data_IF_973037668516
#
_entry.id   IF_973037668516
#
_cell.length_a   1.000
_cell.length_b   1.000
_cell.length_c   1.000
_cell.angle_alpha   90.00
_cell.angle_beta   90.00
_cell.angle_gamma   90.00
#
_symmetry.space_group_name_H-M   'P 1'
#
loop_
_entity.id
_entity.type
_entity.pdbx_description
1 polymer ?
#
# COMPACT_ATOMS: atom_id res chain seq x y z
N UNK A 1 12.46 30.81 6.73
CA UNK A 1 11.96 29.91 5.24
C UNK A 1 10.40 29.42 5.50
N UNK A 2 9.30 30.17 4.68
CA UNK A 2 8.06 30.01 5.04
C UNK A 2 7.74 28.25 4.72
N UNK A 3 7.09 27.78 5.75
CA UNK A 3 6.95 26.69 5.54
C UNK A 3 5.51 26.31 4.64
N UNK A 4 5.85 25.89 3.60
CA UNK A 4 4.94 25.50 2.00
C UNK A 4 4.27 24.70 2.64
N UNK A 5 2.58 24.69 2.74
CA UNK A 5 1.71 23.73 3.10
C UNK A 5 1.85 22.80 2.42
N UNK A 6 1.97 21.44 2.31
CA UNK A 6 1.92 20.41 1.86
C UNK A 6 0.23 20.29 1.21
N UNK A 7 0.23 20.32 -0.45
CA UNK A 7 -1.31 20.57 -0.79
C UNK A 7 -1.86 19.06 -0.15
N UNK A 8 -2.90 18.45 0.23
CA UNK A 8 -3.57 17.44 0.07
C UNK A 8 -4.46 17.13 -1.25
N UNK A 9 -4.75 15.92 -1.51
CA UNK A 9 -5.28 15.10 -2.12
C UNK A 9 -6.29 14.33 -1.56
N UNK A 10 -7.86 14.45 -2.12
CA UNK A 10 -8.82 13.20 -1.57
C UNK A 10 -8.18 11.77 -2.63
N UNK A 11 -8.75 11.03 -1.32
CA UNK A 11 -8.64 9.73 -1.88
C UNK A 11 -9.24 9.28 -2.85
N UNK A 12 -9.77 9.78 -3.53
CA UNK A 12 -10.85 9.62 -4.95
C UNK A 12 -10.00 10.16 -5.86
N UNK A 13 -9.64 11.48 -5.62
CA UNK A 13 -8.96 12.34 -7.19
C UNK A 13 -7.38 11.37 -6.58
N UNK A 14 -6.85 10.33 -6.01
CA UNK A 14 -5.78 9.96 -6.53
C UNK A 14 -6.01 8.73 -7.18
N UNK A 15 -6.90 8.15 -6.30
CA UNK A 15 -7.53 6.76 -7.18
C UNK A 15 -8.20 6.92 -8.51
N UNK A 16 -8.63 8.11 -9.31
CA UNK A 16 -9.04 8.78 -10.33
C UNK A 16 -7.57 8.56 -11.59
N UNK A 17 -6.48 9.62 -10.73
CA UNK A 17 -5.50 9.48 -11.56
C UNK A 17 -4.29 8.34 -11.43
N UNK A 18 -4.53 7.47 -10.49
CA UNK A 18 -3.21 6.25 -10.78
C UNK A 18 -3.91 5.26 -11.87
N UNK A 19 -5.72 5.56 -12.08
CA UNK A 19 -6.58 5.04 -12.99
C UNK A 19 -6.14 5.20 -14.26
N UNK A 20 -5.98 6.47 -14.34
CA UNK A 20 -5.96 6.92 -16.21
C UNK A 20 -4.29 6.73 -16.30
N UNK A 21 -2.85 6.73 -14.73
CA UNK A 21 -2.17 6.60 -15.63
C UNK A 21 -1.69 4.73 -15.87
N UNK A 22 -2.67 4.01 -14.98
CA UNK A 22 -2.70 2.43 -15.35
C UNK A 22 -3.08 1.69 -17.05
N UNK A 23 -4.51 2.75 -17.44
CA UNK A 23 -4.66 2.36 -18.74
C UNK A 23 -4.01 2.87 -19.54
N UNK A 24 -2.90 3.84 -19.34
CA UNK A 24 -2.30 4.17 -20.80
C UNK A 24 -2.52 5.09 -21.75
N UNK A 25 -3.78 5.64 -21.51
CA UNK A 25 -4.31 6.20 -22.69
C UNK A 25 -3.62 7.59 -22.91
N UNK A 26 -2.88 8.11 -21.97
CA UNK A 26 -2.35 9.52 -21.68
C UNK A 26 -1.00 8.86 -21.19
N UNK A 27 0.33 9.64 -21.30
CA UNK A 27 1.81 9.36 -20.97
C UNK A 27 1.42 10.11 -19.46
N UNK A 28 2.24 9.76 -18.55
CA UNK A 28 2.47 10.35 -16.83
C UNK A 28 2.60 12.15 -17.20
N UNK A 29 3.77 12.62 -18.26
CA UNK A 29 3.39 13.79 -18.76
C UNK A 29 2.83 14.49 -18.93
N UNK A 30 1.70 14.30 -20.02
CA UNK A 30 0.12 14.73 -20.19
C UNK A 30 -0.89 14.79 -19.49
N UNK A 31 -0.99 13.83 -17.92
CA UNK A 31 -1.57 13.71 -17.07
C UNK A 31 -1.02 14.32 -15.79
N UNK A 32 0.41 14.99 -16.09
CA UNK A 32 0.92 16.02 -14.88
C UNK A 32 0.61 17.34 -15.77
N UNK A 33 0.47 17.28 -16.61
CA UNK A 33 0.22 18.91 -17.55
C UNK A 33 -1.34 18.74 -17.32
N UNK A 34 -1.93 18.24 -17.51
CA UNK A 34 -3.65 18.23 -16.98
C UNK A 34 -4.31 18.50 -15.68
N UNK A 35 -3.90 17.70 -14.98
CA UNK A 35 -4.08 17.63 -13.41
C UNK A 35 -3.23 18.69 -12.14
N UNK A 36 -1.98 19.40 -13.52
CA UNK A 36 -1.72 20.34 -12.40
C UNK A 36 -0.19 19.67 -11.32
N UNK A 37 0.03 18.18 -11.84
CA UNK A 37 0.75 17.42 -11.20
C UNK A 37 2.11 16.91 -11.39
N UNK A 38 3.12 17.23 -10.48
CA UNK A 38 4.77 16.60 -10.84
C UNK A 38 4.29 15.30 -11.12
N UNK A 39 5.27 14.42 -12.22
CA UNK A 39 4.85 13.40 -13.17
C UNK A 39 5.78 12.22 -12.19
N UNK A 40 6.27 12.63 -11.01
CA UNK A 40 6.47 11.34 -9.60
C UNK A 40 5.69 11.66 -8.49
N UNK A 41 4.19 12.25 -8.95
CA UNK A 41 3.49 12.22 -7.68
C UNK A 41 2.31 10.89 -8.34
N UNK A 42 2.01 11.31 -9.65
CA UNK A 42 1.32 10.16 -10.66
C UNK A 42 2.00 8.34 -10.57
N UNK A 43 3.09 9.00 -10.86
CA UNK A 43 4.38 7.56 -10.98
C UNK A 43 3.59 6.71 -9.18
N UNK A 44 4.10 7.42 -7.95
CA UNK A 44 3.74 6.96 -7.04
C UNK A 44 2.35 6.57 -6.70
N UNK A 45 1.53 7.27 -7.33
CA UNK A 45 -0.31 7.01 -7.05
C UNK A 45 -0.52 5.88 -8.03
N UNK A 46 0.12 5.72 -8.91
CA UNK A 46 0.32 4.15 -9.71
C UNK A 46 0.83 3.21 -9.14
N UNK A 47 1.99 3.51 -8.50
CA UNK A 47 2.24 2.21 -7.73
C UNK A 47 1.78 2.08 -6.50
N UNK A 48 1.34 2.49 -5.75
CA UNK A 48 0.79 2.65 -4.38
C UNK A 48 -0.85 2.09 -4.75
N UNK A 49 -1.61 2.34 -6.05
CA UNK A 49 -2.75 1.70 -6.32
C UNK A 49 -2.55 -0.26 -6.92
N UNK A 50 -1.18 0.02 -7.53
CA UNK A 50 -1.22 -1.55 -8.21
C UNK A 50 -0.46 -2.47 -6.78
N UNK A 51 0.10 -2.07 -6.19
CA UNK A 51 0.44 -2.34 -4.86
C UNK A 51 -0.50 -3.22 -4.18
N UNK A 52 -1.09 -2.30 -4.00
CA UNK A 52 -2.78 -2.47 -3.04
C UNK A 52 -3.43 -3.26 -3.71
N UNK A 53 -4.09 -3.01 -4.76
CA UNK A 53 -4.73 -3.50 -5.99
C UNK A 53 -5.60 -5.29 -5.54
N UNK A 54 -4.15 -6.22 -5.65
CA UNK A 54 -4.41 -7.21 -4.98
C UNK A 54 -5.55 -7.15 -4.04
N UNK A 55 -4.83 -6.18 -3.10
CA UNK A 55 -5.75 -6.35 -1.00
C UNK A 55 -6.70 -6.07 -1.09
N UNK A 56 -7.72 -4.98 -2.47
CA UNK A 56 -8.49 -5.22 -2.51
C UNK A 56 -10.03 -6.08 -3.23
N UNK A 57 -9.21 -7.41 -3.35
CA UNK A 57 -9.81 -8.49 -4.01
C UNK A 57 -9.80 -9.48 -3.09
N UNK A 58 -8.80 -9.65 -1.84
CA UNK A 58 -9.02 -10.76 -0.64
C UNK A 58 -9.86 -10.34 -0.31
N UNK A 59 -10.43 -11.98 0.60
CA UNK A 59 -11.31 -12.00 1.04
C UNK A 59 -10.63 -11.91 2.71
N UNK A 60 -11.85 -11.40 4.01
CA UNK A 60 -11.41 -11.18 5.02
C UNK A 60 -10.91 -12.26 6.03
N UNK A 61 -10.83 -13.91 5.33
CA UNK A 61 -10.29 -14.67 5.83
C UNK A 61 -8.79 -15.03 5.10
N UNK A 62 -8.57 -14.48 4.20
CA UNK A 62 -7.06 -14.03 3.50
C UNK A 62 -6.43 -13.40 4.00
N UNK A 63 -6.71 -11.93 4.19
CA UNK A 63 -6.16 -10.93 5.10
C UNK A 63 -5.94 -11.18 6.52
N UNK A 64 -6.95 -12.43 7.44
CA UNK A 64 -6.66 -12.35 8.42
C UNK A 64 -5.54 -13.82 8.99
N UNK A 65 -5.24 -14.47 7.74
CA UNK A 65 -4.24 -15.50 8.07
C UNK A 65 -2.68 -14.78 7.90
N UNK A 66 -2.72 -13.36 6.31
CA UNK A 66 -1.49 -12.53 6.19
C UNK A 66 -0.99 -12.06 7.67
N UNK A 67 -2.13 -11.36 8.01
CA UNK A 67 -1.76 -10.79 9.25
C UNK A 67 -1.05 -11.21 10.76
N UNK A 68 -1.64 -13.03 10.74
CA UNK A 68 -1.42 -14.23 11.53
C UNK A 68 -0.32 -14.61 11.54
N UNK A 69 0.28 -14.94 10.37
CA UNK A 69 1.44 -15.37 10.23
C UNK A 69 2.56 -14.98 10.66
N UNK A 70 3.53 -13.88 11.18
CA UNK A 70 4.06 -13.53 12.21
C UNK A 70 4.08 -13.53 13.08
N UNK A 71 2.58 -13.70 14.06
CA UNK A 71 2.49 -13.55 15.29
C UNK A 71 2.32 -15.24 15.70
N UNK A 72 1.97 -16.10 14.25
CA UNK A 72 2.21 -17.16 15.15
C UNK A 72 3.24 -17.55 15.18
N UNK A 73 4.09 -17.16 14.11
CA UNK A 73 5.45 -18.13 14.43
C UNK A 73 6.18 -17.54 15.60
N UNK A 74 5.90 -16.21 16.08
CA UNK A 74 6.24 -16.06 17.25
C UNK A 74 5.63 -16.39 18.83
N UNK A 75 4.50 -16.84 18.29
CA UNK A 75 3.82 -17.80 19.79
C UNK A 75 4.40 -19.38 19.71
N UNK A 76 4.59 -19.49 18.63
CA UNK A 76 4.90 -21.20 18.38
C UNK A 76 6.30 -21.33 18.88
N UNK A 77 7.23 -19.95 18.47
CA UNK A 77 8.93 -20.19 19.32
C UNK A 77 8.92 -20.04 20.69
N UNK A 78 7.89 -18.96 21.22
CA UNK A 78 7.79 -19.02 22.72
C UNK A 78 7.11 -20.60 23.10
N UNK A 79 6.28 -20.96 23.13
CA UNK A 79 5.81 -22.25 23.21
C UNK A 79 7.00 -23.24 23.20
N UNK A 80 7.83 -23.31 22.39
CA UNK A 80 9.26 -24.19 21.64
C UNK A 80 9.78 -24.07 23.24
N UNK A 81 9.97 -22.93 23.00
CA UNK A 81 11.08 -22.29 24.41
C UNK A 81 10.82 -22.75 25.85
N UNK A 82 8.90 -22.24 26.41
CA UNK A 82 8.70 -22.58 27.70
C UNK A 82 8.75 -23.97 27.53
N UNK A 83 8.57 -25.07 26.50
CA UNK A 83 8.55 -26.32 26.69
C UNK A 83 9.98 -26.67 26.99
N UNK A 84 11.45 -26.64 26.22
CA UNK A 84 12.35 -26.45 26.90
C UNK A 84 12.67 -26.46 28.15
N UNK A 85 12.32 -25.21 28.89
CA UNK A 85 12.30 -24.60 29.95
C UNK A 85 12.03 -25.93 30.87
N UNK A 86 10.79 -25.92 30.79
CA UNK A 86 9.24 -27.38 31.54
C UNK A 86 10.51 -28.61 32.00
N UNK A 87 11.02 -28.88 30.89
CA UNK A 87 11.63 -30.56 30.95
C UNK A 87 12.92 -30.45 31.33
N UNK A 88 13.75 -29.47 32.26
CA UNK A 88 14.94 -29.29 32.93
C UNK A 88 14.27 -29.28 34.69
#
# INVERSE_FOLDING_TARGET
MSKTKRKRYSAEFKAKVALEAIKGEQTIQELGSRYGLHPNLITNWKRQAIENLAETFSTKAERTRSNDDPQIKELHAKIGELTVERDF
#
